data_IF_512857733681
#
_entry.id   IF_512857733681
#
_cell.length_a   1.000
_cell.length_b   1.000
_cell.length_c   1.000
_cell.angle_alpha   90.00
_cell.angle_beta   90.00
_cell.angle_gamma   90.00
#
_symmetry.space_group_name_H-M   'P 1'
#
loop_
_entity.id
_entity.type
_entity.pdbx_description
1 polymer ?
#
# COMPACT_ATOMS: atom_id res chain seq x y z
N UNK A 1 8.93 6.59 25.43
CA UNK A 1 7.81 6.99 24.47
C UNK A 1 7.73 5.89 23.98
N UNK A 2 6.20 6.05 23.55
CA UNK A 2 5.94 4.97 22.51
C UNK A 2 5.89 5.27 21.49
N UNK A 3 6.35 4.44 20.72
CA UNK A 3 6.51 4.78 18.94
C UNK A 3 5.28 5.41 18.08
N UNK A 4 3.91 4.85 18.53
CA UNK A 4 3.35 5.77 18.01
C UNK A 4 2.88 7.01 18.28
N UNK A 5 3.48 7.34 19.72
CA UNK A 5 3.73 9.00 19.98
C UNK A 5 4.42 9.45 19.27
N UNK A 6 5.64 8.98 18.99
CA UNK A 6 6.91 9.84 18.25
C UNK A 6 6.19 9.84 17.03
N UNK A 7 5.85 9.08 16.44
CA UNK A 7 5.17 8.86 14.77
C UNK A 7 4.06 10.08 14.99
N UNK A 8 3.25 10.07 15.60
CA UNK A 8 2.65 11.10 15.39
C UNK A 8 3.00 12.33 15.85
N UNK A 9 4.02 12.85 16.28
CA UNK A 9 4.69 13.96 16.69
C UNK A 9 5.58 14.47 15.41
N UNK A 10 6.10 13.20 14.67
CA UNK A 10 7.03 13.60 13.85
C UNK A 10 5.89 13.91 12.37
N UNK A 11 4.93 13.11 12.29
CA UNK A 11 3.93 13.44 11.27
C UNK A 11 3.19 15.42 11.32
N UNK A 12 3.30 15.43 12.36
CA UNK A 12 2.60 16.88 13.16
C UNK A 12 3.99 17.91 12.08
N UNK A 13 4.99 17.56 12.67
CA UNK A 13 5.92 18.22 12.35
C UNK A 13 6.65 17.93 10.74
N UNK A 14 6.36 17.44 10.11
CA UNK A 14 6.63 17.22 8.45
C UNK A 14 5.35 18.02 7.81
N UNK A 15 4.48 17.66 8.29
CA UNK A 15 2.92 18.81 7.94
C UNK A 15 3.42 20.55 8.27
N UNK A 16 4.26 20.73 9.20
CA UNK A 16 4.17 22.27 8.97
C UNK A 16 5.66 22.51 8.58
N UNK A 17 6.21 21.70 7.99
CA UNK A 17 7.82 21.98 7.43
C UNK A 17 7.48 22.89 6.19
N UNK A 18 8.31 24.27 6.31
CA UNK A 18 8.20 24.90 4.84
C UNK A 18 9.71 25.59 4.04
N UNK A 19 10.45 24.68 4.69
CA UNK A 19 11.81 24.90 4.25
C UNK A 19 12.22 24.52 2.44
N UNK A 20 11.22 24.29 1.68
CA UNK A 20 11.25 24.55 0.40
C UNK A 20 10.34 24.77 -0.68
N UNK A 21 10.47 26.36 -0.73
CA UNK A 21 9.83 27.26 -1.41
C UNK A 21 8.63 26.79 -2.36
N UNK A 22 9.31 25.90 -2.92
CA UNK A 22 8.61 25.18 -4.44
C UNK A 22 7.58 24.30 -3.70
N UNK A 23 7.49 23.47 -3.28
CA UNK A 23 6.76 22.78 -2.24
C UNK A 23 5.80 22.64 -1.85
N UNK A 24 5.60 24.28 -1.12
CA UNK A 24 4.83 24.46 0.69
C UNK A 24 3.59 24.17 -0.11
N UNK A 25 2.80 24.26 -1.32
CA UNK A 25 1.76 24.11 -1.77
C UNK A 25 1.07 22.78 -2.18
N UNK A 26 2.12 21.64 -2.07
CA UNK A 26 1.46 20.32 -2.13
C UNK A 26 1.70 19.03 -1.05
N UNK A 27 0.83 18.14 -1.06
CA UNK A 27 0.69 17.48 0.35
C UNK A 27 1.89 16.69 0.33
N UNK A 28 2.30 16.56 1.64
CA UNK A 28 3.77 16.03 2.96
C UNK A 28 2.55 14.26 3.04
N UNK A 29 3.24 13.74 2.26
CA UNK A 29 2.90 12.16 1.61
C UNK A 29 3.96 11.43 3.52
N UNK A 30 3.51 11.50 4.49
CA UNK A 30 4.17 11.14 5.40
C UNK A 30 2.94 10.82 6.89
N UNK A 31 2.61 10.09 6.64
CA UNK A 31 1.23 9.16 7.38
C UNK A 31 1.12 7.61 7.73
N UNK A 32 0.01 7.01 8.90
CA UNK A 32 0.35 5.38 8.82
C UNK A 32 -0.34 4.96 7.82
N UNK A 33 -0.05 5.52 6.13
CA UNK A 33 -0.29 4.72 4.98
C UNK A 33 0.92 4.10 4.31
N UNK A 34 1.46 5.04 5.70
CA UNK A 34 3.36 4.40 5.08
C UNK A 34 3.50 3.04 5.11
N UNK A 35 3.27 2.72 6.51
CA UNK A 35 3.20 1.10 7.12
C UNK A 35 3.24 0.88 8.31
N UNK A 36 2.97 -0.51 8.89
CA UNK A 36 3.26 -0.46 10.30
C UNK A 36 4.36 -0.32 10.73
N UNK A 37 4.28 0.01 12.00
CA UNK A 37 5.44 0.18 13.13
C UNK A 37 5.01 -1.04 14.60
N UNK A 38 6.50 -1.29 14.25
CA UNK A 38 7.91 -1.10 13.78
C UNK A 38 7.23 -1.98 12.46
N UNK A 39 8.23 -1.92 11.31
CA UNK A 39 8.50 -2.65 10.37
C UNK A 39 9.72 -3.47 9.82
N UNK A 40 10.23 -4.41 9.38
CA UNK A 40 11.39 -5.38 9.44
C UNK A 40 11.99 -4.59 7.91
N UNK A 41 10.99 -3.98 6.95
CA UNK A 41 11.62 -3.15 5.66
C UNK A 41 11.27 -2.19 6.09
N UNK A 42 11.77 -1.19 5.49
CA UNK A 42 12.23 0.62 5.01
C UNK A 42 12.29 0.55 3.54
N UNK A 43 11.35 0.42 2.92
CA UNK A 43 11.50 0.63 1.40
C UNK A 43 11.39 2.57 1.52
N UNK A 44 12.43 3.09 0.74
CA UNK A 44 12.51 4.62 0.14
C UNK A 44 12.69 4.97 -0.80
N UNK A 45 11.61 5.28 -1.62
CA UNK A 45 11.93 6.43 -2.76
C UNK A 45 12.55 7.43 -2.97
N UNK A 46 12.16 8.40 -4.05
CA UNK A 46 12.71 9.36 -4.78
C UNK A 46 11.75 10.68 -3.77
N UNK A 47 10.70 10.22 -4.33
CA UNK A 47 9.65 11.47 -3.65
C UNK A 47 7.67 10.88 -4.49
N UNK A 48 7.21 11.74 -3.89
CA UNK A 48 5.99 10.94 -4.11
C UNK A 48 5.52 11.58 -5.87
N UNK A 49 5.33 10.67 -6.24
CA UNK A 49 3.94 11.20 -7.73
C UNK A 49 2.88 12.04 -7.98
N UNK A 50 2.88 13.22 -8.57
CA UNK A 50 1.78 14.06 -8.85
C UNK A 50 0.41 13.42 -8.51
N UNK A 51 0.34 12.20 -9.35
CA UNK A 51 -0.81 10.94 -9.91
C UNK A 51 -1.07 10.20 -9.07
N UNK A 52 0.25 9.90 -8.02
CA UNK A 52 -0.05 9.02 -7.37
C UNK A 52 0.39 9.64 -5.64
N UNK A 53 1.09 9.04 -4.99
CA UNK A 53 0.92 9.62 -3.46
C UNK A 53 1.06 10.65 -3.23
N UNK A 54 0.76 11.94 -4.07
CA UNK A 54 0.51 13.34 -3.75
C UNK A 54 -0.89 13.63 -3.50
N UNK A 55 -1.56 12.84 -4.44
CA UNK A 55 -3.19 12.82 -4.54
C UNK A 55 -3.21 11.85 -2.97
N UNK A 56 -3.12 10.36 -3.21
CA UNK A 56 -3.55 9.20 -2.24
C UNK A 56 -3.31 9.19 -0.91
N UNK A 57 -2.68 10.10 -1.09
CA UNK A 57 -1.43 9.94 0.51
C UNK A 57 -0.93 8.53 0.98
N UNK A 58 -0.91 7.74 -0.10
CA UNK A 58 -0.26 7.00 0.13
C UNK A 58 1.25 6.72 -0.82
N UNK A 59 2.19 6.12 -0.13
CA UNK A 59 3.45 6.28 -1.06
C UNK A 59 3.58 4.97 -2.13
N UNK A 60 4.26 5.22 -2.95
CA UNK A 60 4.09 4.12 -4.42
C UNK A 60 2.78 3.85 -3.96
N UNK A 61 1.64 4.60 -4.66
CA UNK A 61 0.21 3.91 -5.12
C UNK A 61 -0.61 4.88 -5.64
N UNK A 62 -1.40 4.60 -6.97
CA UNK A 62 -1.91 5.10 -8.08
C UNK A 62 -1.49 5.56 -9.26
N UNK A 63 -0.29 5.60 -9.69
CA UNK A 63 0.73 5.86 -10.72
C UNK A 63 1.29 4.37 -11.33
N UNK A 64 1.98 4.80 -12.42
CA UNK A 64 2.82 3.55 -12.84
C UNK A 64 4.07 2.94 -11.95
N UNK A 65 4.74 3.92 -11.51
CA UNK A 65 5.69 3.26 -10.49
C UNK A 65 4.89 2.93 -8.84
N UNK A 66 4.31 3.02 -8.65
CA UNK A 66 3.56 2.86 -7.91
C UNK A 66 2.79 1.14 -8.01
N UNK A 67 1.70 0.76 -8.78
CA UNK A 67 1.98 -0.37 -9.69
C UNK A 67 2.72 -1.19 -9.63
N UNK A 68 4.15 -0.83 -10.04
CA UNK A 68 5.04 -1.84 -10.49
C UNK A 68 5.66 -2.03 -9.36
N UNK A 69 5.81 -1.43 -8.32
CA UNK A 69 6.48 -1.44 -6.96
C UNK A 69 5.62 -2.37 -6.48
N UNK A 70 3.76 -2.28 -6.16
CA UNK A 70 3.39 -3.22 -5.19
C UNK A 70 2.85 -4.54 -5.85
N UNK A 71 3.56 -4.61 -7.26
CA UNK A 71 3.66 -5.85 -8.18
C UNK A 71 5.09 -6.46 -7.70
N UNK A 72 5.93 -5.54 -7.71
CA UNK A 72 7.64 -6.18 -7.38
C UNK A 72 7.13 -7.00 -5.77
N UNK A 73 6.76 -6.30 -4.81
CA UNK A 73 5.96 -6.22 -3.36
C UNK A 73 5.33 -7.42 -3.34
N UNK A 74 4.21 -8.02 -4.30
CA UNK A 74 3.60 -8.89 -3.86
C UNK A 74 4.46 -10.46 -4.40
N UNK A 75 5.22 -10.09 -5.81
CA UNK A 75 5.65 -11.44 -6.32
C UNK A 75 6.54 -11.64 -5.54
N UNK A 76 7.40 -10.87 -4.69
CA UNK A 76 8.46 -10.99 -3.88
C UNK A 76 8.24 -12.09 -2.75
N UNK A 77 6.27 -12.11 -2.36
CA UNK A 77 5.55 -12.67 -1.05
C UNK A 77 5.47 -11.84 0.06
N UNK A 78 5.99 -10.59 -0.20
CA UNK A 78 5.48 -9.68 0.93
C UNK A 78 4.34 -8.41 0.88
N UNK A 79 4.23 -8.79 1.43
CA UNK A 79 3.16 -7.74 1.33
C UNK A 79 2.87 -6.04 2.24
N UNK A 80 2.43 -4.89 2.23
CA UNK A 80 2.30 -3.43 2.26
C UNK A 80 1.97 -3.77 4.12
N UNK A 81 1.59 -4.70 4.54
CA UNK A 81 1.27 -4.63 6.07
C UNK A 81 2.71 -5.13 6.52
N UNK A 82 3.75 -5.67 6.07
CA UNK A 82 5.05 -6.21 6.85
C UNK A 82 5.97 -5.44 6.32
N UNK A 83 5.97 -4.22 5.47
CA UNK A 83 6.81 -3.00 5.26
C UNK A 83 6.27 -1.53 5.16
N UNK A 84 7.49 -0.89 5.75
CA UNK A 84 7.63 0.61 5.85
C UNK A 84 7.50 0.95 4.35
N UNK A 85 7.36 2.29 3.71
CA UNK A 85 7.35 2.89 2.76
C UNK A 85 7.57 4.11 2.74
N UNK A 86 8.42 4.97 2.47
CA UNK A 86 8.51 6.66 2.50
C UNK A 86 9.30 7.01 0.99
N UNK A 87 9.87 7.81 1.30
CA UNK A 87 10.38 8.59 0.09
C UNK A 87 11.22 9.75 0.67
N UNK A 88 13.00 10.08 0.24
CA UNK A 88 13.58 11.09 1.11
C UNK A 88 13.05 12.22 0.76
N UNK A 89 12.18 12.93 0.15
CA UNK A 89 11.40 13.86 0.10
C UNK A 89 10.17 13.56 0.42
N UNK A 90 9.35 14.37 1.39
CA UNK A 90 8.25 14.34 1.80
C UNK A 90 6.89 14.88 0.86
N UNK A 91 7.09 15.61 0.06
CA UNK A 91 6.47 16.52 -0.80
C UNK A 91 6.84 16.50 -2.51
N UNK A 92 5.89 16.33 -3.47
CA UNK A 92 5.86 16.44 -4.64
C UNK A 92 6.83 17.48 -5.20
N UNK A 93 8.08 17.28 -6.04
CA UNK A 93 9.06 18.61 -6.44
C UNK A 93 8.11 18.87 -7.95
N UNK A 94 7.41 19.30 -8.21
CA UNK A 94 6.66 20.24 -9.30
C UNK A 94 7.85 21.13 -9.84
N UNK A 95 7.57 21.47 -11.10
CA UNK A 95 8.06 22.04 -11.81
C UNK A 95 6.93 23.15 -12.35
N UNK A 96 7.03 24.34 -12.91
CA UNK A 96 6.22 25.72 -13.12
C UNK A 96 4.99 25.13 -13.71
N UNK A 97 5.11 24.31 -15.13
CA UNK A 97 4.11 23.30 -15.55
C UNK A 97 3.14 22.38 -14.85
N UNK A 98 3.28 22.30 -13.43
CA UNK A 98 2.71 21.23 -12.80
C UNK A 98 3.55 19.96 -12.89
N UNK A 99 4.41 19.55 -13.40
CA UNK A 99 4.90 17.98 -13.96
C UNK A 99 5.72 17.58 -12.92
N UNK A 100 5.86 16.56 -12.70
CA UNK A 100 6.84 15.89 -11.81
C UNK A 100 8.16 16.01 -12.20
N UNK A 101 9.06 16.38 -11.11
CA UNK A 101 10.32 16.85 -11.30
C UNK A 101 11.42 16.09 -10.40
N UNK A 102 12.72 16.25 -10.36
CA UNK A 102 13.39 15.52 -9.72
C UNK A 102 13.98 16.32 -8.56
N UNK A 103 13.64 16.20 -7.02
CA UNK A 103 14.58 17.00 -6.21
C UNK A 103 15.78 17.32 -6.62
N UNK A 104 16.34 18.65 -5.99
CA UNK A 104 17.45 18.92 -5.61
C UNK A 104 18.06 18.40 -4.68
N UNK A 105 19.82 18.57 -4.67
CA UNK A 105 20.73 17.72 -3.62
C UNK A 105 20.02 18.62 -2.49
N UNK A 106 19.60 20.08 -2.21
CA UNK A 106 19.27 21.13 -1.21
C UNK A 106 18.01 20.52 -0.46
N UNK A 107 16.72 20.23 -1.35
CA UNK A 107 15.48 19.74 -1.09
C UNK A 107 15.71 18.43 -0.42
N UNK A 108 16.76 17.15 -1.10
CA UNK A 108 17.05 16.37 -0.28
C UNK A 108 17.48 16.48 1.04
N UNK A 109 18.60 17.56 1.34
CA UNK A 109 19.09 17.59 2.58
C UNK A 109 18.21 18.14 3.64
N UNK A 110 17.46 19.04 3.55
CA UNK A 110 16.24 19.74 3.90
C UNK A 110 15.52 18.95 4.41
N UNK A 111 15.16 17.33 3.83
CA UNK A 111 14.25 16.61 4.40
C UNK A 111 15.06 15.21 5.24
N UNK A 112 16.25 15.28 5.08
CA UNK A 112 17.54 14.30 5.40
C UNK A 112 16.70 13.68 6.99
N UNK A 113 16.73 14.94 8.28
CA UNK A 113 16.27 14.93 9.34
C UNK A 113 14.95 14.33 10.08
N UNK A 114 14.08 14.44 8.85
CA UNK A 114 12.69 13.57 8.55
C UNK A 114 12.88 12.22 9.09
N UNK A 115 13.25 11.78 7.70
CA UNK A 115 13.71 10.44 7.00
C UNK A 115 14.73 10.18 7.93
N UNK A 116 15.81 10.69 8.42
CA UNK A 116 16.63 9.74 10.11
C UNK A 116 15.72 9.76 10.73
N UNK A 117 14.69 10.60 11.24
CA UNK A 117 13.55 10.40 12.83
C UNK A 117 12.53 9.10 12.38
N UNK A 118 12.06 9.16 10.57
CA UNK A 118 10.91 7.96 10.77
C UNK A 118 11.95 6.76 10.54
N UNK A 119 13.20 6.78 10.49
CA UNK A 119 13.89 5.06 10.27
C UNK A 119 15.01 5.14 11.83
N UNK A 120 14.51 5.91 12.54
CA UNK A 120 14.62 5.62 14.22
C UNK A 120 13.27 4.52 14.92
N UNK A 121 12.10 5.40 14.27
CA UNK A 121 11.16 5.01 14.73
C UNK A 121 10.25 3.76 14.60
N UNK A 122 10.94 3.52 13.23
CA UNK A 122 10.21 2.28 12.25
C UNK A 122 11.37 1.43 12.79
N UNK A 123 12.54 1.45 13.26
CA UNK A 123 13.32 0.52 13.40
C UNK A 123 13.34 -0.63 12.61
N UNK A 124 13.70 -0.33 11.13
CA UNK A 124 14.00 -1.57 10.42
C UNK A 124 15.21 -2.21 10.50
N UNK A 125 14.52 -3.70 10.26
CA UNK A 125 16.12 -4.33 10.03
C UNK A 125 16.66 -4.24 8.82
N UNK A 126 16.00 -3.87 7.59
CA UNK A 126 16.64 -3.51 6.24
C UNK A 126 15.72 -2.06 5.76
N UNK A 127 16.56 -1.30 5.21
CA UNK A 127 16.71 -0.22 4.35
C UNK A 127 17.04 -0.61 3.25
N UNK A 128 16.20 -0.60 2.43
CA UNK A 128 16.16 -0.26 0.68
C UNK A 128 15.80 0.82 -0.05
N UNK A 129 16.51 1.93 -0.50
CA UNK A 129 16.76 2.62 -1.19
C UNK A 129 16.45 2.29 -2.76
N UNK A 130 15.31 3.12 -2.86
CA UNK A 130 14.80 2.91 -4.79
C UNK A 130 15.26 4.33 -5.36
N UNK A 131 16.31 3.76 -6.30
CA UNK A 131 16.69 4.41 -7.20
C UNK A 131 18.37 5.43 -6.35
N UNK A 132 18.96 6.25 -6.97
CA UNK A 132 19.89 7.22 -6.75
C UNK A 132 19.75 8.36 -5.76
N UNK A 133 18.73 9.16 -5.77
CA UNK A 133 18.20 10.09 -5.29
C UNK A 133 17.96 9.55 -3.82
N UNK A 134 17.44 8.33 -3.68
CA UNK A 134 17.00 7.67 -2.34
C UNK A 134 18.29 7.55 -1.73
N UNK A 135 19.13 6.63 -2.42
CA UNK A 135 20.44 6.67 -1.95
C UNK A 135 21.13 7.62 -1.29
N UNK A 136 21.06 9.01 -2.21
CA UNK A 136 21.81 10.08 -1.76
C UNK A 136 21.06 10.71 -0.51
N UNK A 137 19.91 10.41 -0.30
CA UNK A 137 19.60 10.83 0.78
C UNK A 137 20.01 10.33 2.36
N UNK A 138 20.17 8.62 2.02
CA UNK A 138 20.96 7.66 3.01
C UNK A 138 22.09 8.56 3.84
N UNK A 139 22.96 8.94 2.79
CA UNK A 139 24.42 9.60 2.63
C UNK A 139 24.41 10.96 3.46
N UNK A 140 22.86 11.44 3.33
CA UNK A 140 22.91 12.57 4.57
C UNK A 140 22.61 12.16 6.02
N UNK A 141 22.23 11.10 6.13
CA UNK A 141 22.26 10.70 7.72
C UNK A 141 23.73 10.43 8.06
N UNK A 142 24.05 9.15 7.48
CA UNK A 142 25.14 8.36 7.79
C UNK A 142 25.67 8.38 6.06
N UNK A 143 27.06 8.31 5.76
CA UNK A 143 28.12 8.08 4.72
C UNK A 143 28.25 6.79 4.56
N UNK A 144 27.83 6.15 3.35
CA UNK A 144 28.01 5.12 2.99
C UNK A 144 28.93 4.85 2.11
N UNK A 145 29.14 5.77 1.02
CA UNK A 145 29.93 6.01 0.09
C UNK A 145 29.64 4.67 -1.19
N UNK A 146 28.82 4.64 -1.33
CA UNK A 146 27.60 3.53 -1.86
C UNK A 146 27.44 4.18 -3.52
N UNK A 147 27.33 3.84 -4.85
CA UNK A 147 26.57 3.92 -5.86
C UNK A 147 25.70 3.33 -6.12
N UNK A 148 24.97 3.48 -6.91
CA UNK A 148 23.41 2.34 -7.61
C UNK A 148 23.71 1.40 -8.29
N UNK A 149 24.72 1.82 -9.47
CA UNK A 149 24.98 0.88 -10.46
C UNK A 149 26.12 0.06 -9.71
N UNK A 150 26.68 0.11 -9.06
CA UNK A 150 27.99 -0.61 -8.46
C UNK A 150 27.55 -1.24 -7.25
N UNK A 151 26.56 -1.24 -6.49
CA UNK A 151 25.99 -1.54 -5.08
C UNK A 151 24.53 -2.33 -5.50
N UNK A 152 24.16 -1.96 -6.50
CA UNK A 152 22.43 -2.93 -6.63
C UNK A 152 22.88 -3.81 -6.10
N UNK A 153 21.44 -4.32 -5.30
CA UNK A 153 21.75 -5.65 -4.71
C UNK A 153 22.65 -6.28 -3.68
N UNK A 154 23.17 -5.56 -3.43
CA UNK A 154 24.15 -5.89 -2.17
C UNK A 154 23.69 -5.54 -1.21
N UNK A 155 24.44 -6.09 0.04
CA UNK A 155 24.12 -5.75 1.70
C UNK A 155 25.60 -5.07 2.30
N UNK A 156 24.67 -4.07 2.90
CA UNK A 156 25.89 -3.00 3.33
C UNK A 156 25.29 -2.66 5.39
N UNK A 157 26.56 -2.76 6.10
CA UNK A 157 26.11 -2.53 7.14
C UNK A 157 25.84 -0.82 6.86
N UNK A 158 24.91 -0.14 7.47
CA UNK A 158 24.82 1.51 7.55
C UNK A 158 24.03 1.61 8.85
N UNK A 159 24.23 2.24 9.68
CA UNK A 159 23.49 3.33 10.30
C UNK A 159 22.59 2.63 11.57
N UNK A 160 23.31 1.18 11.79
CA UNK A 160 23.11 -0.15 12.75
C UNK A 160 22.29 -0.73 12.26
N UNK A 161 21.99 -0.78 11.18
CA UNK A 161 21.08 -2.08 9.93
C UNK A 161 22.03 -2.03 8.86
N UNK A 162 21.11 -3.08 7.78
CA UNK A 162 21.21 -3.23 6.84
C UNK A 162 20.68 -2.20 5.50
N UNK A 163 21.50 -1.39 4.85
CA UNK A 163 21.31 -1.10 3.73
C UNK A 163 21.41 -1.95 1.97
N UNK A 164 20.38 -2.02 1.48
CA UNK A 164 19.95 -2.41 0.44
C UNK A 164 20.08 -1.81 -0.89
N UNK A 165 21.14 -1.08 -1.55
CA UNK A 165 20.84 -0.10 -2.96
C UNK A 165 19.37 -1.06 -4.34
N UNK A 166 18.64 -0.57 -4.60
CA UNK A 166 17.72 -0.94 -5.66
C UNK A 166 17.45 -0.01 -6.97
N UNK A 167 17.34 -0.16 -8.01
CA UNK A 167 16.66 0.64 -8.79
C UNK A 167 15.19 0.84 -8.54
N UNK A 168 14.39 2.27 -8.55
CA UNK A 168 13.55 2.79 -8.92
C UNK A 168 12.54 2.17 -9.73
N UNK A 169 11.06 1.66 -9.29
CA UNK A 169 10.29 0.85 -10.21
C UNK A 169 9.80 1.88 -11.55
N UNK A 170 9.96 2.77 -11.39
CA UNK A 170 9.56 3.70 -12.43
C UNK A 170 10.23 3.30 -14.24
N UNK A 171 8.99 3.73 -14.99
CA UNK A 171 9.64 3.35 -16.54
C UNK A 171 10.81 4.08 -17.04
N UNK A 172 11.47 5.32 -16.33
CA UNK A 172 13.19 5.52 -16.45
C UNK A 172 13.85 4.30 -16.26
N UNK A 173 13.70 4.28 -14.92
CA UNK A 173 14.47 3.04 -14.80
C UNK A 173 14.87 2.04 -15.04
N UNK A 174 13.51 0.87 -15.25
CA UNK A 174 13.22 0.12 -15.78
C UNK A 174 13.71 -0.16 -17.40
N UNK A 175 14.11 0.23 -17.97
CA UNK A 175 14.83 0.77 -19.13
C UNK A 175 16.65 0.03 -19.18
N UNK A 176 16.97 0.24 -17.42
CA UNK A 176 18.35 0.12 -17.00
C UNK A 176 18.02 -1.25 -16.24
N UNK A 177 17.25 -1.49 -15.42
CA UNK A 177 17.18 -2.76 -14.89
C UNK A 177 15.59 -3.40 -15.19
N UNK A 178 15.84 -4.05 -15.90
CA UNK A 178 13.83 -4.30 -16.22
C UNK A 178 13.30 -5.54 -15.07
N UNK A 179 12.05 -5.33 -15.12
CA UNK A 179 11.14 -5.94 -14.27
C UNK A 179 11.94 -7.58 -13.65
N UNK A 180 12.28 -8.31 -14.52
CA UNK A 180 12.14 -9.26 -13.56
C UNK A 180 13.89 -9.26 -13.19
N UNK A 181 14.69 -8.40 -13.37
CA UNK A 181 16.23 -8.25 -12.53
C UNK A 181 15.41 -7.51 -11.06
N UNK A 182 14.56 -6.51 -11.49
CA UNK A 182 13.98 -6.07 -10.44
C UNK A 182 13.33 -6.96 -9.12
N UNK A 183 12.57 -7.91 -9.84
CA UNK A 183 11.97 -8.32 -8.86
C UNK A 183 12.80 -9.53 -7.80
N UNK A 184 13.94 -9.95 -8.83
CA UNK A 184 15.14 -11.04 -8.32
C UNK A 184 15.39 -9.94 -7.04
N UNK A 185 15.89 -8.54 -7.05
CA UNK A 185 16.47 -7.83 -6.38
C UNK A 185 15.37 -7.76 -4.89
N UNK A 186 13.72 -7.68 -5.19
CA UNK A 186 12.95 -8.18 -4.12
C UNK A 186 12.92 -9.46 -3.50
N UNK A 187 13.31 -10.23 -4.22
CA UNK A 187 13.24 -11.42 -3.41
C UNK A 187 14.89 -11.52 -2.72
N UNK A 188 15.65 -10.85 -2.95
CA UNK A 188 16.96 -10.70 -2.19
C UNK A 188 16.42 -9.95 -1.24
N UNK A 189 15.89 -9.44 -1.12
CA UNK A 189 15.47 -8.01 0.21
C UNK A 189 14.79 -9.02 1.33
N UNK A 190 13.56 -9.71 0.57
CA UNK A 190 12.45 -10.73 1.65
C UNK A 190 13.54 -11.62 2.05
N UNK A 191 14.24 -12.19 1.54
CA UNK A 191 15.34 -13.35 1.80
C UNK A 191 15.82 -12.71 2.68
N UNK A 192 16.75 -11.56 3.05
CA UNK A 192 17.54 -10.65 4.29
C UNK A 192 16.26 -10.51 5.64
N UNK A 193 15.50 -9.69 5.20
CA UNK A 193 14.48 -9.91 6.16
C UNK A 193 13.60 -10.32 6.97
N UNK A 194 13.29 -11.47 6.30
CA UNK A 194 11.98 -12.55 6.46
C UNK A 194 12.78 -13.83 6.48
N UNK A 195 14.01 -13.94 6.26
CA UNK A 195 14.92 -15.09 6.19
C UNK A 195 13.65 -16.55 5.25
N UNK A 196 12.96 -15.86 4.05
CA UNK A 196 11.85 -16.41 3.19
C UNK A 196 12.85 -17.32 1.98
N UNK A 197 12.81 -18.34 1.72
CA UNK A 197 13.52 -19.11 0.67
C UNK A 197 12.53 -18.79 -0.59
N UNK A 198 13.10 -18.44 -1.78
CA UNK A 198 12.57 -18.27 -2.98
C UNK A 198 11.74 -19.36 -3.24
N UNK A 199 10.26 -18.69 -2.86
CA UNK A 199 8.81 -19.41 -3.24
C UNK A 199 8.67 -19.50 -4.83
N UNK A 200 8.62 -20.66 -5.28
CA UNK A 200 8.34 -20.05 -7.13
C UNK A 200 7.49 -19.57 -7.22
N UNK A 201 7.50 -18.30 -7.95
CA UNK A 201 7.10 -17.66 -8.53
C UNK A 201 5.62 -17.89 -8.75
N UNK A 202 4.72 -18.19 -7.91
CA UNK A 202 3.23 -18.36 -8.40
C UNK A 202 2.82 -17.08 -9.11
N UNK A 203 2.29 -17.44 -10.31
CA UNK A 203 2.21 -15.97 -11.36
C UNK A 203 3.43 -15.76 -12.28
N UNK A 204 2.74 -15.63 -13.51
CA UNK A 204 3.48 -14.77 -14.52
C UNK A 204 3.28 -13.30 -14.25
N UNK A 205 3.92 -12.67 -15.35
CA UNK A 205 3.69 -11.08 -14.93
C UNK A 205 2.14 -10.84 -15.48
N UNK A 206 1.49 -11.70 -16.19
CA UNK A 206 0.00 -11.28 -16.65
C UNK A 206 -1.02 -11.76 -15.13
N UNK A 207 -0.77 -12.66 -14.37
CA UNK A 207 -1.43 -13.11 -13.43
C UNK A 207 -1.51 -12.02 -11.85
N UNK A 208 -1.88 -10.99 -11.91
CA UNK A 208 -1.44 -9.67 -11.04
C UNK A 208 -2.39 -9.13 -10.50
N UNK A 209 -3.65 -10.14 -9.54
CA UNK A 209 -4.93 -9.65 -8.86
C UNK A 209 -4.61 -11.33 -7.60
N UNK A 210 -4.73 -10.97 -6.59
CA UNK A 210 -4.64 -11.77 -5.23
C UNK A 210 -6.04 -13.20 -5.80
N UNK A 211 -5.71 -14.21 -5.81
CA UNK A 211 -6.82 -14.65 -5.98
C UNK A 211 -7.85 -15.02 -5.55
N UNK A 212 -7.98 -14.85 -3.53
CA UNK A 212 -8.70 -13.99 -2.88
C UNK A 212 -9.83 -13.16 -2.99
N UNK A 213 -9.08 -12.32 -3.85
CA UNK A 213 -9.22 -10.99 -4.06
C UNK A 213 -10.50 -11.02 -5.11
N UNK A 214 -10.15 -11.40 -6.52
CA UNK A 214 -10.79 -12.00 -7.59
C UNK A 214 -12.35 -12.94 -6.91
N UNK A 215 -11.73 -14.07 -6.00
CA UNK A 215 -12.60 -15.04 -5.70
C UNK A 215 -13.68 -13.75 -4.78
N UNK A 216 -13.10 -13.28 -3.77
CA UNK A 216 -13.95 -12.27 -2.98
C UNK A 216 -15.02 -10.92 -4.13
N UNK A 217 -15.19 -10.50 -4.66
CA UNK A 217 -15.54 -9.68 -5.86
C UNK A 217 -16.39 -9.91 -6.76
N UNK A 218 -15.65 -11.47 -6.98
CA UNK A 218 -16.62 -12.13 -8.25
C UNK A 218 -17.78 -13.08 -7.28
N UNK A 219 -17.38 -13.25 -6.29
CA UNK A 219 -18.86 -13.97 -5.35
C UNK A 219 -19.76 -12.95 -5.25
N UNK A 220 -19.47 -11.96 -4.37
CA UNK A 220 -20.11 -10.58 -3.91
C UNK A 220 -21.07 -10.03 -5.08
N UNK A 221 -20.39 -9.88 -6.91
CA UNK A 221 -21.15 -9.35 -7.28
C UNK A 221 -22.28 -10.72 -8.14
N UNK A 222 -21.87 -12.14 -8.13
CA UNK A 222 -22.81 -12.96 -8.27
C UNK A 222 -24.49 -13.05 -7.16
N UNK A 223 -24.26 -12.38 -6.33
CA UNK A 223 -25.34 -11.99 -5.69
C UNK A 223 -26.07 -10.64 -5.91
N UNK A 224 -24.73 -10.12 -5.78
CA UNK A 224 -25.07 -8.50 -5.68
C UNK A 224 -24.87 -8.37 -7.41
N UNK A 225 -25.88 -8.31 -8.61
CA UNK A 225 -25.42 -8.00 -9.47
C UNK A 225 -24.85 -6.97 -10.09
N UNK A 226 -25.13 -5.90 -8.93
CA UNK A 226 -24.60 -4.13 -9.00
C UNK A 226 -24.40 -3.56 -7.96
N UNK A 227 -23.55 -3.08 -7.66
CA UNK A 227 -22.94 -2.52 -6.39
C UNK A 227 -22.70 -0.96 -6.18
N UNK A 228 -22.39 0.02 -5.62
CA UNK A 228 -21.39 1.24 -5.36
C UNK A 228 -20.13 0.28 -5.32
N UNK A 229 -19.21 1.05 -5.62
CA UNK A 229 -17.97 0.84 -5.44
C UNK A 229 -17.33 1.23 -3.93
N UNK A 230 -18.11 1.75 -3.68
CA UNK A 230 -18.48 2.15 -2.03
C UNK A 230 -18.55 0.72 -1.33
N UNK A 231 -19.71 0.58 -1.48
CA UNK A 231 -20.13 -0.91 -0.83
C UNK A 231 -19.42 -1.77 -0.91
N UNK A 232 -18.84 -2.22 -2.23
CA UNK A 232 -17.91 -3.47 -2.00
C UNK A 232 -16.33 -3.04 -1.60
N UNK A 233 -15.89 -1.84 -0.91
CA UNK A 233 -14.94 -1.53 0.03
C UNK A 233 -15.64 -1.80 1.33
N UNK A 234 -16.89 -1.56 1.56
CA UNK A 234 -17.11 -2.27 2.75
C UNK A 234 -17.41 -3.68 2.95
N UNK A 235 -18.09 -3.77 2.08
CA UNK A 235 -17.90 -6.25 2.16
C UNK A 235 -16.80 -6.43 2.60
N UNK A 236 -16.18 -5.93 1.49
CA UNK A 236 -14.22 -6.39 1.48
C UNK A 236 -13.91 -6.00 3.10
N UNK A 237 -13.48 -4.99 3.61
CA UNK A 237 -13.23 -4.84 5.11
C UNK A 237 -13.88 -6.05 5.78
N UNK A 238 -15.79 -5.82 5.87
CA UNK A 238 -16.98 -6.89 6.58
C UNK A 238 -16.00 -8.15 6.84
N UNK A 239 -15.67 -8.65 5.28
CA UNK A 239 -15.13 -10.39 5.10
C UNK A 239 -13.92 -10.16 5.92
N UNK A 240 -12.95 -9.67 5.57
CA UNK A 240 -11.76 -9.57 5.89
C UNK A 240 -11.77 -9.89 8.02
N UNK A 241 -12.60 -8.80 8.17
CA UNK A 241 -12.40 -8.21 9.74
C UNK A 241 -13.40 -9.57 10.54
N UNK A 242 -14.68 -10.18 10.02
CA UNK A 242 -14.98 -11.29 10.52
C UNK A 242 -14.28 -12.65 10.39
N UNK A 243 -13.93 -12.79 8.83
CA UNK A 243 -12.95 -13.66 8.68
C UNK A 243 -11.54 -13.86 9.94
N UNK A 244 -11.21 -12.61 9.99
CA UNK A 244 -9.68 -12.39 10.90
C UNK A 244 -10.54 -13.03 12.09
N UNK A 245 -11.97 -12.49 12.56
CA UNK A 245 -12.33 -12.74 14.15
C UNK A 245 -12.57 -14.19 14.34
N UNK A 246 -13.09 -15.07 13.31
CA UNK A 246 -13.43 -16.22 13.43
C UNK A 246 -11.89 -17.10 13.40
N UNK A 247 -10.70 -16.71 12.32
CA UNK A 247 -9.78 -17.71 12.24
C UNK A 247 -8.46 -17.12 12.65
N UNK A 248 -8.68 -16.24 13.71
CA UNK A 248 -6.88 -15.41 14.19
C UNK A 248 -6.07 -14.98 12.80
N UNK A 249 -6.35 -14.93 11.69
CA UNK A 249 -5.93 -14.42 10.45
C UNK A 249 -6.79 -14.18 9.72
N UNK A 250 -6.26 -13.28 8.55
CA UNK A 250 -6.75 -12.53 7.28
C UNK A 250 -6.88 -13.90 6.40
N UNK A 251 -7.97 -13.85 5.57
CA UNK A 251 -8.28 -14.29 4.63
C UNK A 251 -7.32 -13.61 3.34
N UNK A 252 -6.83 -12.73 3.13
CA UNK A 252 -5.94 -12.11 2.54
C UNK A 252 -4.96 -11.07 2.69
N UNK A 253 -4.23 -10.68 2.07
CA UNK A 253 -2.45 -10.12 2.05
C UNK A 253 -3.30 -8.37 1.82
N UNK A 254 -4.86 -8.39 1.54
CA UNK A 254 -5.36 -7.02 1.16
C UNK A 254 -4.67 -5.77 1.96
N UNK A 255 -4.68 -4.48 1.76
CA UNK A 255 -3.91 -3.38 2.05
C UNK A 255 -5.31 -2.60 3.05
N UNK A 256 -6.24 -2.66 3.83
CA UNK A 256 -7.26 -1.84 4.09
C UNK A 256 -6.76 -0.34 4.93
N UNK A 257 -7.20 0.63 4.58
CA UNK A 257 -6.83 1.76 5.52
C UNK A 257 -8.25 2.61 5.91
N UNK A 258 -7.78 3.52 7.34
CA UNK A 258 -9.21 4.34 7.14
C UNK A 258 -8.81 5.40 6.31
N UNK A 259 -10.09 5.59 5.39
CA UNK A 259 -10.66 6.98 4.82
C UNK A 259 -11.66 7.70 5.63
N UNK A 260 -11.49 8.70 5.00
CA UNK A 260 -12.38 9.92 5.22
C UNK A 260 -13.99 8.82 5.71
N UNK A 261 -14.29 8.83 4.57
CA UNK A 261 -15.85 7.68 4.31
C UNK A 261 -16.15 6.14 4.57
N UNK A 262 -14.71 5.44 5.58
CA UNK A 262 -14.90 4.23 6.44
C UNK A 262 -13.28 3.43 5.58
N UNK A 263 -13.58 2.16 6.43
CA UNK A 263 -12.34 1.21 5.64
C UNK A 263 -12.55 1.38 4.18
N UNK A 264 -11.23 1.53 3.47
CA UNK A 264 -10.98 1.24 1.86
C UNK A 264 -9.82 0.67 1.76
N UNK A 265 -10.13 -0.19 1.04
CA UNK A 265 -9.45 -1.19 0.38
C UNK A 265 -8.26 -0.64 -1.28
N UNK A 266 -7.24 -0.74 -0.78
CA UNK A 266 -5.88 -0.07 -2.39
C UNK A 266 -6.02 -0.89 -2.84
N UNK A 267 -6.19 -2.12 -3.28
CA UNK A 267 -6.12 -2.94 -3.98
C UNK A 267 -6.77 -3.52 -4.96
N UNK A 268 -8.42 -2.67 -4.48
CA UNK A 268 -9.72 -2.51 -4.95
C UNK A 268 -8.96 -2.29 -6.44
N UNK A 269 -8.89 -0.70 -6.29
CA UNK A 269 -9.06 0.51 -7.62
C UNK A 269 -7.90 -0.48 -8.67
N UNK A 270 -6.77 -0.91 -8.04
CA UNK A 270 -5.81 -1.75 -9.40
C UNK A 270 -6.09 -2.70 -10.01
N UNK A 271 -7.29 -4.15 -9.05
CA UNK A 271 -7.71 -5.07 -9.79
C UNK A 271 -8.77 -4.50 -10.83
N UNK A 272 -9.74 -3.45 -10.21
CA UNK A 272 -10.86 -3.32 -10.97
C UNK A 272 -10.28 -2.68 -12.41
N UNK A 273 -9.28 -2.37 -12.98
CA UNK A 273 -8.64 -2.13 -13.50
C UNK A 273 -8.95 -2.80 -14.93
N UNK A 274 -8.95 -4.49 -14.31
CA UNK A 274 -8.93 -5.61 -15.21
C UNK A 274 -9.61 -6.43 -15.08
N UNK A 275 -10.75 -6.10 -16.03
CA UNK A 275 -12.32 -7.44 -15.95
C UNK A 275 -12.32 -8.23 -16.31
N UNK A 276 -11.47 -8.67 -17.34
CA UNK A 276 -10.83 -9.90 -17.35
C UNK A 276 -10.28 -11.17 -16.30
N UNK A 277 -9.67 -10.70 -15.54
CA UNK A 277 -9.07 -11.12 -14.14
C UNK A 277 -9.85 -11.25 -13.10
N UNK A 278 -10.84 -9.67 -13.10
CA UNK A 278 -11.62 -9.67 -11.90
C UNK A 278 -13.41 -10.25 -11.66
N UNK A 279 -13.82 -10.48 -12.89
CA UNK A 279 -14.88 -11.21 -13.63
C UNK A 279 -16.03 -9.65 -13.54
N UNK A 280 -15.13 -8.22 -12.97
CA UNK A 280 -15.69 -7.43 -12.90
C UNK A 280 -15.73 -5.97 -13.68
N UNK A 281 -16.45 -5.20 -14.00
CA UNK A 281 -16.72 -3.65 -14.64
C UNK A 281 -16.86 -2.44 -13.71
N UNK A 282 -16.23 -1.42 -14.46
CA UNK A 282 -16.69 -0.31 -13.07
C UNK A 282 -17.58 0.61 -14.36
N UNK A 283 -18.88 0.78 -14.02
CA UNK A 283 -19.50 1.53 -14.55
C UNK A 283 -20.16 3.06 -13.63
N UNK A 284 -20.15 4.28 -14.67
CA UNK A 284 -20.36 5.12 -14.11
C UNK A 284 -22.37 5.75 -13.82
N UNK A 285 -22.38 6.08 -13.09
CA UNK A 285 -24.18 6.56 -13.15
C UNK A 285 -24.28 7.86 -12.55
N UNK A 286 -24.78 8.60 -12.89
CA UNK A 286 -24.92 9.90 -11.84
C UNK A 286 -23.42 10.48 -11.94
N UNK A 287 -21.93 10.15 -12.19
CA UNK A 287 -20.54 10.85 -11.89
C UNK A 287 -20.45 9.37 -10.60
N UNK A 288 -20.84 9.17 -10.22
CA UNK A 288 -20.45 7.80 -9.25
C UNK A 288 -20.10 6.59 -9.63
N UNK A 289 -19.06 6.12 -9.36
CA UNK A 289 -18.48 4.81 -9.76
C UNK A 289 -19.34 3.22 -9.30
N UNK A 290 -19.62 2.32 -10.08
CA UNK A 290 -20.12 1.34 -9.73
C UNK A 290 -19.98 0.06 -9.69
N UNK A 291 -19.85 -1.30 -9.61
CA UNK A 291 -19.63 -1.89 -10.39
C UNK A 291 -20.58 -3.59 -10.65
N UNK A 292 -20.09 -3.90 -11.70
CA UNK A 292 -21.12 -5.31 -11.88
C UNK A 292 -20.25 -6.16 -12.50
N UNK A 293 -21.12 -7.27 -12.44
CA UNK A 293 -20.00 -8.53 -13.10
C UNK A 293 -20.13 -8.03 -14.40
N UNK A 294 -18.77 -9.04 -15.34
CA UNK A 294 -18.51 -8.60 -16.76
C UNK A 294 -19.15 -9.24 -17.25
N UNK A 295 -20.01 -8.96 -18.80
CA UNK A 295 -20.59 -9.69 -19.41
C UNK A 295 -20.46 -10.55 -20.06
N UNK A 296 -19.55 -11.27 -20.40
CA UNK A 296 -18.82 -12.11 -20.86
C UNK A 296 -19.02 -13.44 -20.05
N UNK A 297 -19.83 -14.38 -20.88
CA UNK A 297 -20.24 -15.92 -19.98
C UNK A 297 -18.49 -16.85 -20.19
N UNK A 298 -17.59 -16.50 -20.72
CA UNK A 298 -16.50 -17.41 -21.05
C UNK A 298 -15.41 -16.68 -19.23
N UNK A 299 -15.88 -15.46 -18.77
CA UNK A 299 -15.05 -15.15 -17.77
C UNK A 299 -15.40 -15.11 -16.20
N UNK A 300 -16.75 -15.68 -16.50
CA UNK A 300 -16.59 -15.90 -14.84
C UNK A 300 -16.72 -17.56 -14.04
N UNK A 301 -16.62 -18.20 -15.31
CA UNK A 301 -16.66 -19.74 -15.20
C UNK A 301 -15.06 -19.97 -14.87
N UNK A 302 -14.31 -19.05 -15.93
CA UNK A 302 -12.44 -19.06 -15.26
C UNK A 302 -11.79 -18.37 -14.27
N UNK A 303 -12.97 -17.31 -14.07
CA UNK A 303 -12.83 -16.81 -12.50
C UNK A 303 -12.86 -17.90 -11.31
N UNK A 304 -13.91 -18.61 -11.94
CA UNK A 304 -14.57 -19.82 -10.59
C UNK A 304 -13.17 -20.74 -10.52
N UNK A 305 -12.40 -20.92 -11.65
CA UNK A 305 -11.11 -21.78 -11.35
C UNK A 305 -9.93 -21.84 -10.36
N UNK A 306 -10.12 -20.59 -9.55
CA UNK A 306 -9.41 -20.04 -8.02
C UNK A 306 -10.12 -19.26 -7.37
N UNK A 307 -10.22 -21.08 -6.68
CA UNK A 307 -10.76 -20.82 -5.57
C UNK A 307 -9.58 -22.12 -4.58
N UNK A 308 -9.20 -21.66 -3.99
CA UNK A 308 -8.86 -22.72 -2.20
C UNK A 308 -10.53 -22.87 -2.23
N UNK A 309 -11.09 -24.02 -2.11
CA UNK A 309 -12.27 -24.66 -1.31
C UNK A 309 -12.18 -24.05 -0.39
N UNK A 310 -12.42 -23.10 0.92
CA UNK A 310 -12.34 -22.67 1.79
C UNK A 310 -14.29 -22.80 2.22
N UNK A 311 -14.98 -23.98 2.53
CA UNK A 311 -16.43 -23.51 2.86
C UNK A 311 -16.67 -22.54 4.50
N UNK A 312 -15.75 -22.37 4.69
CA UNK A 312 -15.99 -21.42 6.19
C UNK A 312 -16.26 -20.06 4.93
N UNK A 313 -15.29 -20.07 4.41
CA UNK A 313 -15.38 -18.51 3.66
C UNK A 313 -16.30 -18.33 2.97
N UNK A 314 -16.82 -19.55 2.19
CA UNK A 314 -18.23 -19.57 1.63
C UNK A 314 -19.07 -19.19 2.65
N UNK A 315 -19.93 -19.41 3.53
CA UNK A 315 -20.71 -19.38 4.24
C UNK A 315 -20.73 -18.08 5.08
N UNK A 316 -18.99 -17.99 5.42
CA UNK A 316 -19.32 -16.42 6.05
C UNK A 316 -19.59 -15.38 4.50
N UNK A 317 -19.42 -15.39 3.55
CA UNK A 317 -19.28 -14.18 2.57
C UNK A 317 -20.74 -14.86 2.82
N UNK A 318 -21.82 -15.21 2.37
CA UNK A 318 -23.18 -15.30 2.18
C UNK A 318 -24.19 -14.55 3.62
N UNK A 319 -23.39 -14.74 4.62
CA UNK A 319 -23.88 -14.27 5.89
C UNK A 319 -23.71 -12.80 5.93
N UNK A 320 -22.42 -12.72 5.40
CA UNK A 320 -22.60 -10.72 4.91
C UNK A 320 -23.22 -10.02 4.01
N UNK A 321 -23.36 -11.03 3.33
CA UNK A 321 -24.21 -10.68 1.80
C UNK A 321 -25.68 -10.35 2.21
N UNK A 322 -26.40 -11.80 3.15
CA UNK A 322 -27.79 -11.87 3.55
C UNK A 322 -27.83 -10.32 4.68
N UNK A 323 -26.43 -10.11 5.53
CA UNK A 323 -26.79 -9.15 6.46
C UNK A 323 -27.06 -7.44 5.49
N UNK A 324 -25.83 -7.41 4.63
CA UNK A 324 -26.16 -5.83 3.67
C UNK A 324 -26.72 -6.17 2.68
N UNK A 325 -28.06 -6.81 2.25
CA UNK A 325 -28.47 -7.00 1.11
C UNK A 325 -29.63 -5.33 1.61
N UNK A 326 -30.20 -4.85 0.58
CA UNK A 326 -30.62 -3.78 0.42
C UNK A 326 -30.54 -2.68 1.08
N UNK A 327 -29.46 -2.65 1.80
CA UNK A 327 -28.85 -1.50 2.56
C UNK A 327 -28.17 -0.16 1.96
N UNK A 328 -28.98 0.73 2.40
CA UNK A 328 -27.90 2.41 1.51
C UNK A 328 -26.62 2.20 2.08
N UNK A 329 -25.51 2.81 0.89
CA UNK A 329 -24.31 2.85 1.47
C UNK A 329 -24.08 3.73 2.87
N UNK A 330 -25.11 4.83 3.55
CA UNK A 330 -25.46 5.13 4.67
C UNK A 330 -25.51 4.28 5.73
N UNK A 331 -26.20 3.07 5.59
CA UNK A 331 -26.33 1.92 6.54
C UNK A 331 -25.66 1.53 6.56
N UNK A 332 -24.63 0.56 5.14
CA UNK A 332 -23.30 0.25 5.46
C UNK A 332 -22.10 0.66 6.01
N UNK A 333 -21.76 1.81 5.91
CA UNK A 333 -20.74 2.48 6.51
C UNK A 333 -21.06 2.59 7.96
N UNK A 334 -22.62 2.74 8.55
CA UNK A 334 -22.82 2.72 9.81
C UNK A 334 -22.21 1.37 10.48
N UNK A 335 -22.95 0.24 9.54
CA UNK A 335 -21.76 -1.27 10.32
C UNK A 335 -20.68 -1.36 10.21
N UNK A 336 -20.00 -0.98 9.06
CA UNK A 336 -18.30 -0.69 9.30
C UNK A 336 -17.84 -0.24 10.68
N UNK A 337 -18.80 0.98 10.89
CA UNK A 337 -18.22 2.02 12.17
C UNK A 337 -18.49 1.21 13.24
N UNK A 338 -19.08 0.28 13.80
CA UNK A 338 -19.60 -0.22 14.61
C UNK A 338 -18.75 -1.59 14.96
N UNK A 339 -17.64 -2.20 14.26
CA UNK A 339 -16.88 -3.16 14.01
C UNK A 339 -15.83 -2.17 15.64
N UNK A 340 -15.08 -3.12 16.52
CA UNK A 340 -14.16 -3.16 17.28
C UNK A 340 -13.19 -1.86 16.23
N UNK A 341 -12.28 -2.65 15.42
CA UNK A 341 -11.31 -1.49 14.63
C UNK A 341 -11.67 -0.18 14.30
N UNK A 342 -12.43 0.04 13.79
CA UNK A 342 -13.33 1.26 13.70
C UNK A 342 -13.60 1.78 14.78
N UNK A 343 -14.38 1.64 16.12
CA UNK A 343 -14.86 2.07 17.12
C UNK A 343 -13.48 2.62 17.43
N UNK A 344 -12.42 2.08 17.62
CA UNK A 344 -11.13 2.10 17.91
C UNK A 344 -10.24 3.56 17.64
N UNK A 345 -10.65 3.88 16.31
CA UNK A 345 -10.06 4.67 15.39
C UNK A 345 -10.83 6.24 15.70
N UNK A 346 -12.33 5.71 15.91
CA UNK A 346 -13.40 6.93 15.78
C UNK A 346 -13.23 7.24 17.12
N UNK A 347 -12.56 6.86 18.17
CA UNK A 347 -12.50 6.56 19.81
C UNK A 347 -11.45 8.20 19.45
N UNK A 348 -10.10 7.30 18.69
CA UNK A 348 -8.87 7.91 19.00
C UNK A 348 -9.16 9.69 17.99
N UNK A 349 -9.70 9.39 17.01
CA UNK A 349 -10.24 10.91 16.10
C UNK A 349 -10.61 11.75 17.39
N UNK A 350 -12.01 11.45 17.97
CA UNK A 350 -12.24 12.33 19.26
C UNK A 350 -11.63 13.00 20.00
N UNK A 351 -10.53 12.17 20.27
CA UNK A 351 -9.61 12.76 20.99
C UNK A 351 -8.32 13.03 20.80
N UNK A 352 -8.76 13.84 19.05
CA UNK A 352 -7.37 14.81 18.41
C UNK A 352 -6.75 13.99 17.19
N UNK A 353 -6.83 12.81 17.66
CA UNK A 353 -5.33 11.94 17.02
C UNK A 353 -5.85 11.68 15.68
N UNK A 354 -4.94 12.18 14.46
CA UNK A 354 -5.16 11.96 13.74
C UNK A 354 -5.36 10.80 12.80
N UNK A 355 -5.95 9.81 12.26
CA UNK A 355 -6.20 8.39 11.77
C UNK A 355 -6.73 8.19 10.81
N UNK A 356 -6.54 9.15 9.78
CA UNK A 356 -6.92 9.14 8.31
C UNK A 356 -5.57 8.15 7.28
N UNK A 357 -5.64 7.15 6.90
CA UNK A 357 -4.88 6.36 5.76
C UNK A 357 -4.24 5.24 7.11
N UNK A 358 -4.80 5.29 8.26
CA UNK A 358 -3.96 3.84 8.95
C UNK A 358 -4.40 2.92 9.09
N UNK A 359 -3.46 1.97 9.21
CA UNK A 359 -3.84 0.72 8.16
C UNK A 359 -4.92 -0.19 9.64
N UNK A 360 -6.00 -0.99 8.52
CA UNK A 360 -7.21 -1.61 9.25
C UNK A 360 -6.50 -3.25 9.44
N UNK A 361 -7.18 -3.61 10.25
CA UNK A 361 -6.70 -5.51 10.42
C UNK A 361 -5.32 -5.58 10.55
N UNK A 362 -4.44 -4.96 10.97
CA UNK A 362 -3.23 -5.56 10.93
C UNK A 362 -3.30 -6.18 11.84
N UNK A 363 -2.36 -7.70 11.96
CA UNK A 363 -2.29 -8.15 13.41
C UNK A 363 -1.88 -7.72 14.34
N UNK A 364 -2.07 -7.61 15.96
CA UNK A 364 -2.01 -6.99 16.44
C UNK A 364 -1.09 -7.86 17.42
N UNK A 365 -0.14 -7.18 17.93
CA UNK A 365 1.24 -7.70 19.05
C UNK A 365 1.07 -8.69 19.32
N UNK A 366 2.20 -10.12 19.06
CA UNK A 366 2.16 -11.06 19.97
C UNK A 366 2.86 -10.54 20.68
#
# INVERSE_FOLDING_TARGET
MRADICFETLVKAVGACRKCSRMNDVARVLSWANGPLPAKIMFIGEAPGRLGADQTGVPFHGDVAGRNFELLLASSGMSRNEVFVTNAVACNPRKSDGTNDTPSSQEIRNCADHLRTQIEIVQPAVVASLGARALEALAHIEPHGLTLSDDVRTSHRWFGRILVPLYHPGQRAMVHRNFHNQLSDYYFVARLAFGRKKKRPILSPESRIAPELSWLVSRTLSTHHELSLFALHKIVYLFEYEFLRLNGRRFTSLFLIRQKEGPYCTDLASALTRPDRVGAEVIFRQGKPFVRAAGSQASLFEASQVRPTNPDAEELLARILARVRGLSDARLKMMTYRTPPMRELLKQERSGRYCLNRPLLVAARA
#
